data_IF_521359254557
#
_entry.id   IF_521359254557
#
_cell.length_a   1.000
_cell.length_b   1.000
_cell.length_c   1.000
_cell.angle_alpha   90.00
_cell.angle_beta   90.00
_cell.angle_gamma   90.00
#
_symmetry.space_group_name_H-M   'P 1'
#
loop_
_entity.id
_entity.type
_entity.pdbx_description
1 polymer ?
#
# COMPACT_ATOMS: atom_id res chain seq x y z
N UNK A 1 31.95 -12.55 -35.83
CA UNK A 1 32.64 -13.75 -35.07
C UNK A 1 34.33 -13.53 -34.90
N UNK A 2 34.81 -12.48 -35.53
CA UNK A 2 35.98 -12.48 -35.66
C UNK A 2 35.90 -10.89 -34.29
N UNK A 3 35.03 -10.58 -34.22
CA UNK A 3 34.63 -9.15 -33.54
C UNK A 3 34.84 -9.44 -31.76
N UNK A 4 34.18 -10.70 -31.92
CA UNK A 4 34.27 -11.17 -30.44
C UNK A 4 34.87 -12.39 -30.11
N UNK A 5 36.17 -13.21 -30.61
CA UNK A 5 36.97 -13.65 -30.36
C UNK A 5 36.53 -15.42 -29.94
N UNK A 6 35.26 -15.77 -29.57
CA UNK A 6 34.67 -16.32 -29.36
C UNK A 6 34.19 -17.94 -30.09
N UNK A 7 33.80 -19.12 -29.97
CA UNK A 7 33.32 -19.96 -30.38
C UNK A 7 31.67 -19.74 -31.03
N UNK A 8 30.92 -20.37 -32.16
CA UNK A 8 29.86 -20.49 -32.10
C UNK A 8 29.11 -21.23 -30.80
N UNK A 9 29.64 -21.73 -30.67
CA UNK A 9 28.50 -22.56 -29.23
C UNK A 9 28.64 -21.63 -27.86
N UNK A 10 29.68 -21.13 -27.73
CA UNK A 10 29.87 -19.54 -26.70
C UNK A 10 28.89 -18.97 -27.23
N UNK A 11 28.80 -18.73 -28.22
CA UNK A 11 28.12 -17.25 -28.68
C UNK A 11 26.21 -17.63 -28.66
N UNK A 12 25.87 -18.76 -28.67
CA UNK A 12 24.71 -18.85 -28.83
C UNK A 12 24.31 -19.36 -27.10
N UNK A 13 25.31 -19.61 -26.21
CA UNK A 13 24.85 -19.91 -25.11
C UNK A 13 24.63 -18.34 -23.89
N UNK A 14 25.53 -17.72 -24.66
CA UNK A 14 25.78 -16.16 -24.02
C UNK A 14 24.21 -15.32 -24.36
N UNK A 15 24.06 -15.54 -26.09
CA UNK A 15 22.64 -15.13 -26.12
C UNK A 15 21.26 -16.15 -25.18
N UNK A 16 21.57 -16.93 -25.01
CA UNK A 16 20.36 -17.86 -23.91
C UNK A 16 20.60 -17.26 -22.64
N UNK A 17 21.30 -17.04 -21.94
CA UNK A 17 21.62 -16.56 -20.62
C UNK A 17 21.14 -14.77 -21.44
N UNK A 18 21.27 -13.95 -21.82
CA UNK A 18 20.87 -12.47 -22.33
C UNK A 18 19.47 -12.68 -22.68
N UNK A 19 18.91 -13.56 -23.37
CA UNK A 19 17.51 -14.30 -23.40
C UNK A 19 16.53 -14.30 -22.12
N UNK A 20 17.06 -15.11 -21.41
CA UNK A 20 16.74 -15.43 -20.10
C UNK A 20 16.61 -14.55 -18.90
N UNK A 21 17.76 -13.13 -19.15
CA UNK A 21 17.79 -11.40 -18.18
C UNK A 21 16.74 -11.03 -18.99
N UNK A 22 16.04 -11.39 -20.29
CA UNK A 22 15.13 -10.64 -20.43
C UNK A 22 15.87 -9.17 -21.83
N UNK A 23 16.90 -9.17 -22.21
CA UNK A 23 17.84 -8.22 -22.96
C UNK A 23 17.88 -8.15 -24.02
N UNK A 24 17.48 -9.44 -24.55
CA UNK A 24 17.16 -9.84 -26.21
C UNK A 24 16.38 -10.72 -26.45
N UNK A 25 15.44 -10.55 -27.73
CA UNK A 25 14.77 -11.56 -27.73
C UNK A 25 15.11 -12.29 -29.18
N UNK A 26 15.18 -13.78 -29.30
CA UNK A 26 15.05 -14.45 -30.10
C UNK A 26 14.13 -15.00 -31.28
N UNK A 27 13.80 -14.48 -32.16
CA UNK A 27 13.14 -14.68 -33.40
C UNK A 27 13.68 -15.66 -34.21
N UNK A 28 12.36 -15.97 -34.54
CA UNK A 28 12.78 -17.47 -35.45
C UNK A 28 12.61 -17.41 -37.16
N UNK A 29 12.49 -17.62 -37.82
CA UNK A 29 12.51 -17.60 -39.21
C UNK A 29 13.33 -17.01 -40.21
N UNK A 30 13.03 -16.75 -41.44
CA UNK A 30 13.45 -15.92 -42.52
C UNK A 30 14.33 -14.60 -41.97
N UNK A 31 13.10 -13.71 -41.53
CA UNK A 31 13.47 -12.40 -41.09
C UNK A 31 13.66 -12.67 -39.32
N UNK A 32 13.61 -13.87 -38.74
CA UNK A 32 14.70 -13.75 -37.67
C UNK A 32 15.83 -12.97 -37.38
N UNK A 33 16.31 -13.18 -36.27
CA UNK A 33 17.77 -12.92 -35.70
C UNK A 33 17.63 -12.57 -33.91
N UNK A 34 18.23 -11.37 -33.57
CA UNK A 34 18.81 -11.80 -31.96
C UNK A 34 18.15 -10.18 -32.03
N UNK A 35 17.27 -9.52 -31.17
CA UNK A 35 16.74 -8.19 -31.07
C UNK A 35 17.29 -8.15 -29.70
N UNK A 36 17.51 -6.50 -29.38
CA UNK A 36 17.58 -5.80 -28.18
C UNK A 36 15.89 -6.02 -27.54
N UNK A 37 16.08 -6.58 -26.66
CA UNK A 37 15.01 -6.70 -25.57
C UNK A 37 15.19 -5.55 -24.84
N UNK A 38 13.31 -4.52 -24.46
CA UNK A 38 13.23 -4.00 -23.64
C UNK A 38 12.58 -4.97 -21.91
N UNK A 39 13.68 -5.02 -21.04
CA UNK A 39 13.46 -5.75 -19.89
C UNK A 39 11.75 -5.42 -19.20
N UNK A 40 10.82 -5.98 -20.10
CA UNK A 40 9.51 -5.80 -19.70
C UNK A 40 9.59 -6.05 -17.73
N UNK A 41 8.35 -5.62 -16.89
CA UNK A 41 8.38 -5.40 -15.45
C UNK A 41 7.92 -7.52 -15.11
N UNK A 42 7.49 -7.45 -15.82
CA UNK A 42 6.63 -9.16 -16.08
C UNK A 42 8.20 -10.00 -15.60
N UNK A 43 8.77 -9.95 -16.65
CA UNK A 43 10.39 -10.60 -16.20
C UNK A 43 11.23 -10.48 -15.04
N UNK A 44 11.34 -9.00 -14.73
CA UNK A 44 11.78 -8.47 -13.86
C UNK A 44 11.26 -9.03 -12.35
N UNK A 45 9.84 -8.96 -12.15
CA UNK A 45 9.00 -9.33 -11.42
C UNK A 45 8.95 -10.95 -10.53
N UNK A 46 9.15 -11.81 -11.79
CA UNK A 46 9.04 -13.22 -12.20
C UNK A 46 10.67 -13.86 -11.43
N UNK A 47 12.09 -12.62 -11.51
CA UNK A 47 13.15 -12.43 -10.83
C UNK A 47 13.25 -12.71 -9.60
N UNK A 48 12.14 -11.65 -8.93
CA UNK A 48 12.42 -11.14 -7.47
C UNK A 48 11.45 -12.54 -6.74
N UNK A 49 10.31 -12.86 -7.46
CA UNK A 49 9.37 -14.29 -6.93
C UNK A 49 10.40 -15.59 -7.05
N UNK A 50 11.01 -15.41 -7.86
CA UNK A 50 11.98 -17.16 -7.78
C UNK A 50 12.58 -17.19 -6.63
N UNK A 51 13.47 -15.76 -6.77
CA UNK A 51 14.23 -15.15 -5.12
C UNK A 51 13.44 -15.43 -3.84
N UNK A 52 12.25 -14.78 -3.85
CA UNK A 52 11.71 -15.26 -2.77
C UNK A 52 11.19 -16.28 -2.43
N UNK A 53 10.85 -17.37 -3.72
CA UNK A 53 10.12 -19.06 -3.49
C UNK A 53 10.45 -19.93 -2.50
N UNK A 54 11.64 -19.38 -2.04
CA UNK A 54 12.26 -20.43 -0.88
C UNK A 54 11.84 -19.74 0.62
N UNK A 55 11.65 -18.48 0.13
CA UNK A 55 11.08 -17.52 1.69
C UNK A 55 9.57 -17.47 1.59
N UNK A 56 9.42 -17.75 3.24
CA UNK A 56 8.29 -17.99 3.88
C UNK A 56 7.61 -16.32 4.02
N UNK A 57 6.74 -16.33 2.65
CA UNK A 57 6.12 -14.31 3.01
C UNK A 57 4.77 -14.73 3.94
N UNK A 58 4.94 -14.07 4.77
CA UNK A 58 3.56 -14.02 5.67
C UNK A 58 2.33 -13.44 5.65
N UNK A 59 1.20 -13.63 6.32
CA UNK A 59 -0.08 -12.62 5.66
C UNK A 59 0.43 -11.36 6.73
N UNK A 60 1.28 -11.37 7.46
CA UNK A 60 1.35 -10.76 8.47
C UNK A 60 2.54 -9.45 7.27
N UNK A 61 3.91 -10.23 7.04
CA UNK A 61 4.47 -9.41 6.36
C UNK A 61 3.97 -8.57 4.87
N UNK A 62 3.40 -9.24 4.27
CA UNK A 62 2.31 -8.85 2.83
C UNK A 62 1.60 -7.70 3.58
N UNK A 63 0.69 -7.81 4.45
CA UNK A 63 -0.03 -6.98 5.61
C UNK A 63 0.65 -5.59 5.41
N UNK A 64 1.85 -5.97 6.09
CA UNK A 64 2.64 -4.84 6.64
C UNK A 64 3.00 -4.09 5.49
N UNK A 65 3.78 -4.37 4.16
CA UNK A 65 4.16 -3.40 3.28
C UNK A 65 2.93 -2.84 2.78
N UNK A 66 1.89 -3.78 2.45
CA UNK A 66 0.59 -3.18 2.05
C UNK A 66 0.33 -1.54 2.88
N UNK A 67 0.20 -1.63 3.81
CA UNK A 67 -0.15 -0.73 5.00
C UNK A 67 0.97 0.46 5.13
N UNK A 68 2.50 0.72 4.38
CA UNK A 68 3.26 1.48 4.40
C UNK A 68 3.39 1.52 3.09
N UNK A 69 3.04 1.60 2.14
CA UNK A 69 3.06 1.59 0.86
C UNK A 69 1.79 2.09 0.02
N UNK A 70 0.60 1.69 0.26
CA UNK A 70 -0.54 1.70 -0.14
C UNK A 70 -1.41 2.98 0.01
N UNK A 71 -1.58 3.52 1.75
CA UNK A 71 -2.28 4.91 1.73
C UNK A 71 -1.37 6.01 0.93
N UNK A 72 0.15 6.11 0.88
CA UNK A 72 0.57 7.48 0.01
C UNK A 72 0.30 7.56 -1.19
N UNK A 73 0.14 5.97 -1.66
CA UNK A 73 0.12 5.52 -3.42
C UNK A 73 -1.30 6.23 -3.78
N UNK A 74 -2.25 6.14 -2.71
CA UNK A 74 -3.91 6.48 -3.09
C UNK A 74 -3.67 7.94 -2.70
N UNK A 75 -3.15 8.57 -2.01
CA UNK A 75 -3.06 9.87 -1.53
C UNK A 75 -2.85 10.70 -3.18
N UNK A 76 -1.44 10.22 -3.09
CA UNK A 76 -1.18 10.67 -4.78
C UNK A 76 -2.22 10.60 -5.80
N UNK A 77 -2.42 9.31 -6.18
CA UNK A 77 -4.27 9.49 -6.86
C UNK A 77 -5.29 10.26 -6.89
N UNK A 78 -5.51 10.71 -5.09
CA UNK A 78 -6.58 11.22 -5.03
C UNK A 78 -6.48 13.17 -5.71
N UNK A 79 -4.86 13.08 -5.12
CA UNK A 79 -4.45 14.59 -6.14
C UNK A 79 -4.90 14.87 -7.76
N UNK A 80 -4.73 13.88 -8.30
CA UNK A 80 -4.13 13.59 -9.77
C UNK A 80 -5.51 13.20 -10.40
N UNK A 81 -6.86 12.81 -9.67
CA UNK A 81 -7.17 11.82 -10.33
C UNK A 81 -7.99 12.60 -11.16
N UNK A 82 -8.66 12.26 -12.55
CA UNK A 82 -9.45 12.93 -13.46
C UNK A 82 -11.04 12.08 -13.63
N UNK A 83 -11.53 12.83 -14.39
CA UNK A 83 -13.01 12.18 -14.35
C UNK A 83 -12.86 10.54 -15.29
N UNK A 84 -11.92 10.42 -16.30
CA UNK A 84 -11.85 9.28 -16.78
C UNK A 84 -11.43 7.83 -15.88
N UNK A 85 -10.64 8.31 -14.94
CA UNK A 85 -9.67 7.62 -13.92
C UNK A 85 -11.61 6.69 -13.04
N UNK A 86 -12.02 7.94 -12.82
CA UNK A 86 -13.56 7.25 -11.88
C UNK A 86 -13.77 6.18 -12.84
N UNK A 87 -14.06 6.75 -13.96
CA UNK A 87 -15.10 5.51 -14.47
C UNK A 87 -14.36 4.41 -14.90
N UNK A 88 -12.60 4.35 -14.88
CA UNK A 88 -12.29 3.30 -15.04
C UNK A 88 -12.10 2.38 -13.82
N UNK A 89 -12.21 3.39 -12.50
CA UNK A 89 -12.20 2.29 -11.05
C UNK A 89 -13.61 1.93 -10.71
N UNK A 90 -14.29 2.73 -11.02
CA UNK A 90 -16.05 1.81 -10.77
C UNK A 90 -16.18 0.47 -11.81
N UNK A 91 -15.69 0.12 -12.75
CA UNK A 91 -15.67 -0.39 -13.34
C UNK A 91 -14.97 -1.33 -13.14
N UNK A 92 -14.17 -1.60 -12.42
CA UNK A 92 -13.27 -2.47 -11.25
C UNK A 92 -14.07 -2.93 -9.98
N UNK A 93 -15.01 -2.19 -9.79
CA UNK A 93 -15.68 -2.31 -8.35
C UNK A 93 -17.34 -3.44 -8.82
N UNK A 94 -16.89 -4.78 -8.87
CA UNK A 94 -18.07 -5.59 -9.22
C UNK A 94 -18.91 -6.07 -8.49
N UNK A 95 -20.18 -5.77 -7.83
CA UNK A 95 -21.02 -6.79 -7.24
C UNK A 95 -21.30 -8.30 -7.83
N UNK A 96 -21.37 -8.50 -8.54
CA UNK A 96 -21.57 -10.16 -9.69
C UNK A 96 -20.36 -11.09 -8.67
N UNK A 97 -20.73 -11.88 -7.99
CA UNK A 97 -20.19 -12.72 -7.40
C UNK A 97 -19.91 -14.09 -8.57
N UNK A 98 -20.67 -13.87 -9.62
CA UNK A 98 -20.56 -15.63 -10.50
C UNK A 98 -19.58 -15.81 -10.62
N UNK A 99 -18.30 -14.98 -10.74
CA UNK A 99 -16.90 -16.20 -11.29
C UNK A 99 -15.87 -15.21 -9.98
N UNK A 100 -15.11 -16.22 -9.11
CA UNK A 100 -14.44 -15.96 -8.10
C UNK A 100 -13.16 -15.31 -9.06
N UNK A 101 -12.60 -15.87 -9.93
CA UNK A 101 -11.41 -15.52 -10.22
C UNK A 101 -11.62 -14.07 -11.07
N UNK A 102 -12.72 -13.94 -11.56
CA UNK A 102 -13.05 -12.08 -12.09
C UNK A 102 -12.62 -11.23 -10.98
N UNK A 103 -13.21 -11.53 -9.84
CA UNK A 103 -13.90 -10.55 -8.58
C UNK A 103 -12.07 -10.29 -8.08
N UNK A 104 -11.30 -11.19 -7.75
CA UNK A 104 -10.17 -11.55 -7.52
C UNK A 104 -8.88 -10.54 -7.97
N UNK A 105 -8.79 -10.39 -9.90
CA UNK A 105 -8.24 -9.68 -10.31
C UNK A 105 -8.38 -8.80 -10.36
N UNK A 106 -9.83 -8.06 -10.66
CA UNK A 106 -10.64 -6.44 -10.64
C UNK A 106 -10.22 -5.51 -9.21
N UNK A 107 -10.31 -6.65 -8.03
CA UNK A 107 -10.25 -5.72 -6.92
C UNK A 107 -8.91 -5.51 -6.94
N UNK A 108 -8.15 -6.52 -7.12
CA UNK A 108 -6.34 -6.13 -7.34
C UNK A 108 -6.21 -5.20 -8.09
N UNK A 109 -6.79 -5.52 -9.54
CA UNK A 109 -6.49 -4.31 -10.62
C UNK A 109 -7.01 -2.86 -9.93
N UNK A 110 -7.72 -2.78 -8.99
CA UNK A 110 -8.69 -1.31 -8.44
C UNK A 110 -6.40 -0.66 -7.77
N UNK A 111 -5.95 -1.49 -6.84
CA UNK A 111 -4.86 -1.13 -6.46
C UNK A 111 -3.78 -0.86 -7.07
N UNK A 112 -3.41 -1.53 -8.28
CA UNK A 112 -2.97 -1.41 -9.20
C UNK A 112 -3.57 -0.45 -10.20
N UNK A 113 -3.80 0.00 -10.41
CA UNK A 113 -4.63 1.07 -11.19
C UNK A 113 -4.33 2.29 -10.20
N UNK A 114 -4.40 2.67 -8.88
CA UNK A 114 -3.94 3.77 -8.10
C UNK A 114 -2.09 3.78 -8.45
N UNK A 115 -2.24 2.80 -8.37
CA UNK A 115 0.28 2.61 -8.67
C UNK A 115 0.05 3.53 -9.43
N UNK A 116 0.02 3.19 -10.95
CA UNK A 116 -0.21 3.85 -12.21
C UNK A 116 -0.19 5.17 -11.67
N UNK A 117 -1.16 5.80 -11.59
CA UNK A 117 -1.76 7.64 -10.96
C UNK A 117 -0.06 7.67 -10.78
N UNK A 118 0.71 6.98 -9.81
CA UNK A 118 1.77 8.15 -9.42
C UNK A 118 2.93 8.29 -10.42
N UNK A 119 3.06 7.63 -11.68
CA UNK A 119 3.51 7.65 -12.87
C UNK A 119 5.37 7.69 -12.32
N UNK A 120 5.08 6.65 -11.25
CA UNK A 120 6.62 6.39 -10.57
C UNK A 120 7.02 4.75 -10.96
N UNK A 121 7.74 4.56 -11.81
CA UNK A 121 7.94 3.24 -12.14
C UNK A 121 8.37 2.48 -11.27
N UNK A 122 9.18 2.77 -10.24
CA UNK A 122 9.54 2.18 -9.34
C UNK A 122 8.51 1.59 -8.13
N UNK A 123 7.88 2.51 -7.57
CA UNK A 123 6.84 2.22 -7.14
C UNK A 123 5.82 1.25 -8.05
N UNK A 124 5.17 1.62 -9.22
CA UNK A 124 4.33 0.79 -10.12
C UNK A 124 4.81 -1.06 -9.94
N UNK A 125 6.37 -0.62 -10.04
CA UNK A 125 6.79 -2.35 -10.42
C UNK A 125 6.36 -3.05 -8.82
N UNK A 126 6.67 -2.14 -7.52
CA UNK A 126 6.58 -2.79 -5.94
C UNK A 126 5.18 -2.93 -5.99
N UNK A 127 4.34 -2.04 -6.40
CA UNK A 127 2.90 -2.70 -6.21
C UNK A 127 1.98 -3.71 -6.94
N UNK A 128 2.96 -3.85 -8.08
CA UNK A 128 2.67 -4.59 -8.96
C UNK A 128 2.71 -6.21 -8.60
N UNK A 129 4.45 -5.92 -8.11
CA UNK A 129 4.93 -7.41 -7.14
C UNK A 129 4.13 -7.64 -5.93
N UNK A 130 3.78 -7.05 -5.57
CA UNK A 130 2.99 -7.02 -4.00
C UNK A 130 1.77 -7.72 -4.41
N UNK A 131 0.74 -7.36 -5.38
CA UNK A 131 -0.06 -7.17 -6.15
C UNK A 131 -0.91 -9.13 -6.67
N UNK A 132 0.31 -9.25 -7.04
CA UNK A 132 0.74 -10.62 -7.68
C UNK A 132 0.85 -11.30 -6.24
N UNK A 133 1.62 -11.02 -5.78
CA UNK A 133 1.71 -12.40 -4.13
C UNK A 133 0.51 -12.46 -3.57
N UNK A 134 -0.07 -11.15 -3.09
CA UNK A 134 -1.83 -11.12 -3.16
C UNK A 134 -2.83 -11.73 -3.99
N UNK A 135 -2.86 -11.90 -5.06
CA UNK A 135 -3.75 -13.11 -5.99
C UNK A 135 -3.44 -14.10 -6.21
N UNK A 136 -1.96 -14.34 -5.51
CA UNK A 136 -1.68 -15.91 -5.61
C UNK A 136 -2.20 -16.36 -4.30
N UNK A 137 -2.19 -15.29 -3.11
CA UNK A 137 -2.92 -16.01 -1.68
C UNK A 137 -4.16 -16.50 -1.86
N UNK A 138 -4.99 -14.76 -1.85
CA UNK A 138 -6.20 -14.58 -2.69
C UNK A 138 -7.10 -16.03 -3.21
N UNK A 139 -6.17 -16.46 -4.33
CA UNK A 139 -6.71 -17.46 -5.49
C UNK A 139 -6.83 -19.19 -4.57
N UNK A 140 -5.94 -19.01 -3.63
CA UNK A 140 -5.69 -20.39 -2.98
C UNK A 140 -6.31 -20.35 -1.58
N UNK A 141 -7.34 -19.58 -1.26
CA UNK A 141 -7.69 -19.43 0.35
C UNK A 141 -9.35 -19.35 0.33
N UNK A 142 -9.88 -19.40 -0.90
CA UNK A 142 -11.69 -19.93 -1.14
C UNK A 142 -12.50 -18.65 -0.12
N UNK A 143 -11.98 -17.21 0.01
CA UNK A 143 -12.85 -16.82 1.03
C UNK A 143 -13.92 -16.26 1.17
N UNK A 144 -14.71 -16.82 -0.09
CA UNK A 144 -16.15 -16.62 -0.27
C UNK A 144 -16.64 -15.45 -0.57
N UNK A 145 -17.89 -15.22 -0.67
CA UNK A 145 -19.03 -14.33 -1.09
C UNK A 145 -18.98 -12.74 -0.18
N UNK A 146 -19.27 -12.75 0.96
CA UNK A 146 -19.23 -12.52 1.77
C UNK A 146 -17.95 -11.43 2.04
N UNK A 147 -16.80 -11.93 2.03
CA UNK A 147 -15.47 -11.23 2.16
C UNK A 147 -15.72 -10.36 0.74
N UNK A 148 -15.87 -10.84 -0.30
CA UNK A 148 -15.38 -9.62 -1.64
C UNK A 148 -16.81 -8.81 -1.90
N UNK A 149 -18.07 -9.12 -0.55
CA UNK A 149 -19.00 -8.35 -0.93
C UNK A 149 -18.30 -7.00 0.37
N UNK A 150 -17.60 -7.16 1.35
CA UNK A 150 -16.78 -6.24 1.73
C UNK A 150 -16.09 -5.46 1.58
N UNK A 151 -14.81 -6.50 0.28
CA UNK A 151 -14.11 -5.17 -0.24
C UNK A 151 -14.61 -4.42 -1.10
N UNK A 152 -15.87 -4.93 -1.73
CA UNK A 152 -16.92 -4.07 -2.58
C UNK A 152 -17.08 -2.80 -2.27
N UNK A 153 -17.74 -2.41 -0.94
CA UNK A 153 -17.96 -1.76 0.08
C UNK A 153 -16.73 -1.17 -0.01
N UNK A 154 -15.41 -1.44 1.11
CA UNK A 154 -14.28 -0.52 1.28
C UNK A 154 -13.80 0.28 -0.02
N UNK A 155 -13.92 -0.35 -1.16
CA UNK A 155 -13.48 0.10 -2.89
C UNK A 155 -14.41 1.36 -3.09
N UNK A 156 -15.80 0.88 -2.82
CA UNK A 156 -16.75 2.29 -2.72
C UNK A 156 -16.29 3.49 -1.90
N UNK A 157 -15.69 2.88 -0.24
CA UNK A 157 -15.82 4.16 0.52
C UNK A 157 -14.20 5.37 -0.03
N UNK A 158 -13.26 4.02 -0.48
CA UNK A 158 -12.38 4.73 -1.28
C UNK A 158 -12.25 5.41 -2.38
N UNK A 159 -13.25 5.32 -3.13
CA UNK A 159 -13.32 5.66 -4.54
C UNK A 159 -14.61 6.79 -4.05
N UNK A 160 -14.92 6.77 -2.87
CA UNK A 160 -16.07 8.26 -2.91
C UNK A 160 -14.56 9.28 -2.86
N UNK A 161 -13.56 8.83 -1.39
CA UNK A 161 -12.89 9.40 -0.94
C UNK A 161 -12.08 10.14 -2.03
N UNK A 162 -11.64 9.57 -2.94
CA UNK A 162 -11.33 9.65 -4.46
C UNK A 162 -11.54 11.27 -5.30
N UNK A 163 -13.23 10.59 -5.28
CA UNK A 163 -13.92 11.32 -6.52
C UNK A 163 -14.15 13.09 -5.59
N UNK A 164 -13.83 12.80 -4.13
CA UNK A 164 -13.79 14.24 -3.61
C UNK A 164 -12.88 15.29 -3.65
N UNK A 165 -11.58 14.12 -3.94
CA UNK A 165 -10.14 14.33 -3.86
C UNK A 165 -9.27 14.92 -2.06
N UNK A 166 -10.69 13.61 -1.58
CA UNK A 166 -10.16 13.73 0.10
C UNK A 166 -8.82 12.94 0.43
N UNK A 167 -7.53 13.47 0.33
CA UNK A 167 -6.81 12.35 0.57
C UNK A 167 -6.18 12.57 1.76
N UNK A 168 -7.21 12.87 3.18
CA UNK A 168 -6.69 12.49 4.25
C UNK A 168 -7.93 10.71 4.53
N UNK A 169 -8.81 11.16 4.16
CA UNK A 169 -9.78 10.33 3.89
C UNK A 169 -9.55 9.13 2.80
N UNK A 170 -9.00 8.80 1.83
CA UNK A 170 -8.78 8.11 1.08
C UNK A 170 -7.56 7.22 1.70
N UNK A 171 -6.65 8.05 2.60
CA UNK A 171 -5.47 7.10 3.31
C UNK A 171 -6.34 6.53 4.25
N UNK A 172 -7.30 6.79 4.99
CA UNK A 172 -8.11 6.63 6.36
C UNK A 172 -8.64 5.29 5.45
N UNK A 173 -9.34 5.29 4.59
CA UNK A 173 -10.14 4.24 3.73
C UNK A 173 -9.34 2.80 3.24
N UNK A 174 -8.43 3.26 2.83
CA UNK A 174 -7.17 2.51 2.59
C UNK A 174 -6.56 1.59 3.48
N UNK A 175 -6.31 2.33 4.60
CA UNK A 175 -6.09 1.29 6.13
C UNK A 175 -6.84 0.65 6.68
N UNK A 176 -7.89 1.42 6.37
CA UNK A 176 -9.30 0.49 6.95
C UNK A 176 -9.50 -0.76 5.91
N UNK A 177 -9.75 -0.83 4.67
CA UNK A 177 -9.50 -1.83 3.87
C UNK A 177 -8.77 -3.23 4.01
N UNK A 178 -7.10 -2.53 4.09
CA UNK A 178 -5.54 -3.55 4.39
C UNK A 178 -5.96 -4.01 5.36
N UNK A 179 -6.15 -3.80 6.83
CA UNK A 179 -6.34 -4.09 7.96
C UNK A 179 -7.80 -5.35 8.32
N UNK A 180 -8.46 -4.80 7.55
CA UNK A 180 -9.85 -5.95 7.18
C UNK A 180 -9.44 -6.90 6.14
N UNK A 181 -8.88 -6.79 5.34
CA UNK A 181 -8.72 -7.73 4.80
C UNK A 181 -7.19 -8.72 5.13
N UNK A 182 -6.56 -8.14 5.68
CA UNK A 182 -5.21 -8.55 6.61
C UNK A 182 -5.85 -9.58 7.14
N UNK A 183 -6.71 -8.94 8.28
CA UNK A 183 -7.35 -10.15 9.43
C UNK A 183 -8.26 -10.92 8.83
N UNK A 184 -9.00 -10.88 7.67
CA UNK A 184 -10.11 -12.05 6.98
C UNK A 184 -8.68 -13.37 6.30
N UNK A 185 -7.58 -12.93 5.86
CA UNK A 185 -6.39 -13.53 5.31
C UNK A 185 -5.96 -14.20 6.17
N UNK A 186 -5.32 -13.92 7.59
CA UNK A 186 -5.02 -14.35 8.81
C UNK A 186 -6.07 -15.51 9.64
N UNK A 187 -6.96 -15.24 9.03
CA UNK A 187 -8.28 -16.14 9.83
C UNK A 187 -8.22 -16.95 9.37
N UNK A 188 -8.70 -16.75 7.74
CA UNK A 188 -8.34 -18.13 6.57
C UNK A 188 -7.43 -19.02 6.54
N UNK A 189 -6.27 -18.77 6.92
CA UNK A 189 -4.90 -19.15 6.52
C UNK A 189 -4.16 -19.79 8.20
N UNK A 190 -5.26 -19.50 9.32
CA UNK A 190 -5.07 -19.83 10.32
C UNK A 190 -3.41 -19.31 11.32
N UNK A 191 -3.32 -18.08 10.46
CA UNK A 191 -2.17 -16.93 10.94
C UNK A 191 -2.43 -16.19 11.75
N UNK A 192 -1.57 -15.48 12.60
CA UNK A 192 -1.65 -13.90 13.29
C UNK A 192 -1.56 -12.53 12.48
N UNK A 193 -2.90 -11.93 13.01
CA UNK A 193 -3.14 -11.20 11.58
C UNK A 193 -1.86 -9.90 12.04
N UNK A 194 -1.68 -9.06 10.80
CA UNK A 194 -0.79 -7.71 10.96
C UNK A 194 -1.06 -6.71 12.04
N UNK A 195 -0.17 -6.66 13.18
CA UNK A 195 -0.92 -5.32 14.03
C UNK A 195 -0.03 -3.98 13.85
N UNK A 196 -0.33 -3.17 13.19
CA UNK A 196 0.36 -1.70 13.14
C UNK A 196 0.93 -1.52 14.18
N UNK A 197 0.98 -1.73 15.54
CA UNK A 197 1.74 -1.40 16.63
C UNK A 197 2.65 -1.53 16.70
N UNK A 198 3.68 -2.77 15.65
CA UNK A 198 4.66 -3.72 15.73
C UNK A 198 5.76 -2.44 14.84
N UNK A 199 5.20 -1.58 14.02
CA UNK A 199 6.04 -0.28 12.91
C UNK A 199 6.51 0.91 14.14
N UNK A 200 5.28 0.71 15.73
CA UNK A 200 5.82 1.59 16.27
C UNK A 200 7.04 1.20 17.83
N UNK A 201 7.56 0.44 16.92
CA UNK A 201 8.00 -0.19 17.87
C UNK A 201 8.26 -0.54 19.16
N UNK A 202 8.95 -1.86 19.75
CA UNK A 202 8.90 -2.38 21.21
C UNK A 202 9.68 -1.30 22.14
N UNK A 203 10.08 -0.52 21.83
CA UNK A 203 11.24 0.52 22.26
C UNK A 203 10.26 1.79 21.86
N UNK A 204 9.40 2.27 21.57
CA UNK A 204 8.90 3.40 22.61
C UNK A 204 8.45 2.82 23.80
N UNK A 205 8.45 3.32 25.03
CA UNK A 205 8.11 3.00 25.77
C UNK A 205 6.68 3.50 26.32
N UNK A 206 5.75 2.75 26.26
CA UNK A 206 4.34 3.18 26.64
C UNK A 206 4.29 1.83 27.89
N UNK A 207 4.61 1.50 28.60
CA UNK A 207 4.13 0.83 29.92
C UNK A 207 3.39 2.35 30.40
N UNK A 208 2.03 2.23 30.85
CA UNK A 208 1.16 3.39 31.27
C UNK A 208 1.60 4.45 32.18
N UNK A 209 3.40 3.97 32.86
CA UNK A 209 3.90 4.73 33.28
C UNK A 209 4.76 5.70 32.68
N UNK A 210 5.03 5.68 30.92
CA UNK A 210 5.72 6.36 30.24
C UNK A 210 5.17 7.21 29.58
N UNK A 211 3.67 7.47 29.23
CA UNK A 211 2.25 8.62 29.04
C UNK A 211 3.03 9.49 30.43
N UNK A 212 2.96 9.11 31.48
CA UNK A 212 3.31 9.89 32.46
C UNK A 212 4.68 10.93 32.82
N UNK A 213 5.69 10.32 31.95
CA UNK A 213 6.85 11.14 31.77
C UNK A 213 6.85 12.09 30.41
N UNK A 214 6.03 11.49 29.70
CA UNK A 214 5.80 12.93 28.08
C UNK A 214 4.58 13.80 29.34
N UNK A 215 4.05 13.18 29.94
CA UNK A 215 3.19 14.17 30.48
C UNK A 215 3.57 15.26 31.99
N UNK A 216 4.89 15.08 32.13
CA UNK A 216 5.82 15.32 32.96
C UNK A 216 5.89 17.04 33.26
N UNK A 217 5.96 17.58 32.47
CA UNK A 217 5.87 19.38 31.81
C UNK A 217 4.06 19.27 32.37
N UNK A 218 3.87 19.56 33.22
CA UNK A 218 2.40 20.67 34.05
C UNK A 218 2.02 21.11 32.56
N UNK A 219 0.58 20.82 31.38
CA UNK A 219 0.13 21.49 30.98
C UNK A 219 0.61 23.03 30.69
N UNK A 220 0.61 23.55 31.77
CA UNK A 220 0.93 24.92 32.21
C UNK A 220 2.34 25.53 31.88
N UNK A 221 3.22 24.29 31.45
CA UNK A 221 4.31 24.81 31.20
C UNK A 221 4.65 24.68 29.22
N UNK A 222 3.57 24.24 28.67
CA UNK A 222 3.45 23.90 27.43
C UNK A 222 3.15 25.00 26.57
N UNK A 223 3.41 25.77 25.90
CA UNK A 223 2.67 26.80 25.11
C UNK A 223 1.41 26.42 23.99
N UNK A 224 0.57 26.68 24.20
CA UNK A 224 -0.55 26.57 22.69
C UNK A 224 -0.23 27.25 21.91
N UNK A 225 -0.14 26.15 20.40
CA UNK A 225 0.03 25.97 19.27
C UNK A 225 -0.33 27.46 18.58
N UNK A 226 0.81 27.79 18.24
CA UNK A 226 -0.22 29.31 17.40
C UNK A 226 -0.91 29.03 16.40
N UNK A 227 -0.17 27.68 15.63
CA UNK A 227 -0.41 26.95 13.97
C UNK A 227 -1.96 26.63 15.04
N UNK A 228 -2.44 26.14 15.87
CA UNK A 228 -3.74 25.57 16.52
C UNK A 228 -4.51 26.65 16.31
N UNK A 229 -4.16 28.22 17.44
CA UNK A 229 -5.00 29.02 17.48
C UNK A 229 -5.42 29.74 15.50
N UNK A 230 -4.63 29.21 14.89
CA UNK A 230 -4.82 29.86 13.52
C UNK A 230 -5.75 28.91 12.71
N UNK A 231 -5.89 27.66 13.06
CA UNK A 231 -6.67 26.68 12.64
C UNK A 231 -7.84 26.77 13.43
N UNK A 232 -8.38 27.08 14.77
CA UNK A 232 -9.53 26.07 15.32
C UNK A 232 -10.00 27.48 15.99
N UNK A 233 -8.96 28.56 16.52
CA UNK A 233 -9.22 29.78 17.09
C UNK A 233 -8.76 29.78 18.10
N UNK A 234 -8.84 30.72 19.05
CA UNK A 234 -8.03 30.51 19.89
C UNK A 234 -8.96 30.29 21.58
N UNK A 235 -10.03 30.24 21.15
CA UNK A 235 -11.01 29.94 22.47
C UNK A 235 -10.91 28.43 22.16
N UNK A 236 -11.37 27.54 21.04
CA UNK A 236 -11.06 26.01 20.83
C UNK A 236 -9.73 25.14 21.49
N UNK A 237 -8.53 26.20 20.58
CA UNK A 237 -7.36 25.70 20.81
C UNK A 237 -7.12 25.65 22.74
N UNK A 238 -7.42 26.19 23.36
CA UNK A 238 -7.42 26.88 25.16
C UNK A 238 -8.11 25.76 25.58
N UNK A 239 -9.29 25.20 24.97
CA UNK A 239 -10.08 24.54 25.69
C UNK A 239 -9.21 22.61 25.02
N UNK A 240 -9.28 22.77 24.06
CA UNK A 240 -8.61 21.07 24.01
C UNK A 240 -7.17 21.24 24.38
N UNK A 241 -6.58 22.08 24.60
CA UNK A 241 -4.98 22.62 25.40
C UNK A 241 -5.29 22.11 27.33
N UNK A 242 -6.65 22.81 27.65
CA UNK A 242 -6.73 22.40 28.82
C UNK A 242 -6.97 21.10 28.96
N UNK A 243 -7.58 20.24 27.96
CA UNK A 243 -8.49 18.75 27.73
C UNK A 243 -7.39 18.29 27.75
N UNK A 244 -5.84 18.28 27.89
CA UNK A 244 -4.67 17.60 27.52
C UNK A 244 -4.33 16.72 26.34
N UNK A 245 -5.18 17.35 25.39
CA UNK A 245 -5.02 17.67 24.34
C UNK A 245 -3.65 18.14 23.28
N UNK A 246 -2.10 17.73 23.27
CA UNK A 246 -1.01 18.38 22.69
C UNK A 246 -1.09 18.10 21.06
N UNK A 247 -0.91 19.45 19.94
CA UNK A 247 -0.69 19.12 18.67
C UNK A 247 1.15 19.15 18.72
N UNK A 248 1.73 18.32 17.91
CA UNK A 248 3.25 18.57 17.49
C UNK A 248 3.23 18.59 15.80
N UNK A 249 3.71 19.49 15.30
CA UNK A 249 4.34 19.24 13.84
C UNK A 249 5.54 18.96 13.69
N UNK A 250 5.51 17.36 13.07
CA UNK A 250 6.71 16.63 12.67
C UNK A 250 6.95 16.55 11.22
N UNK A 251 8.09 17.13 10.88
CA UNK A 251 8.73 17.33 9.65
C UNK A 251 7.94 18.93 9.22
N UNK A 252 7.90 18.87 8.11
CA UNK A 252 7.71 19.97 6.90
C UNK A 252 6.46 20.01 7.23
N UNK A 253 5.58 19.11 6.88
CA UNK A 253 4.25 18.60 6.54
C UNK A 253 2.53 18.48 7.14
N UNK A 254 2.83 17.99 8.79
CA UNK A 254 1.55 17.29 9.27
C UNK A 254 1.49 17.42 10.50
N UNK A 255 0.35 17.99 11.40
CA UNK A 255 0.04 18.10 12.58
C UNK A 255 -0.02 16.84 13.13
N UNK A 256 0.41 16.34 13.96
CA UNK A 256 -0.18 15.01 15.01
C UNK A 256 -1.02 15.36 15.79
N UNK A 257 -2.01 14.77 16.32
CA UNK A 257 -2.82 14.83 17.07
C UNK A 257 -1.92 13.71 18.60
N UNK A 258 -2.02 13.80 19.65
CA UNK A 258 -1.35 13.43 20.77
C UNK A 258 -2.68 13.87 22.01
N UNK A 259 -3.52 12.81 22.06
CA UNK A 259 -4.23 13.04 23.32
C UNK A 259 -3.41 12.21 24.33
N UNK A 260 -3.48 13.07 25.66
CA UNK A 260 -2.28 12.67 26.59
C UNK A 260 -3.52 12.07 27.63
N UNK A 261 -4.73 11.47 27.69
CA UNK A 261 -5.85 10.71 28.28
C UNK A 261 -7.05 10.23 27.78
N UNK A 262 -7.66 9.33 28.77
CA UNK A 262 -8.78 8.68 28.41
C UNK A 262 -9.52 9.24 27.09
N UNK A 263 -10.32 9.16 26.16
CA UNK A 263 -11.19 9.89 25.49
C UNK A 263 -12.80 9.45 25.58
N UNK A 264 -12.68 8.54 26.91
CA UNK A 264 -14.40 8.11 26.85
C UNK A 264 -15.52 9.20 27.46
N UNK A 265 -15.28 10.20 27.46
CA UNK A 265 -16.01 11.42 28.05
C UNK A 265 -15.90 12.69 26.76
N UNK A 266 -15.41 12.44 25.85
CA UNK A 266 -16.04 12.95 24.23
C UNK A 266 -17.50 13.50 24.26
N UNK A 267 -18.30 14.25 24.33
CA UNK A 267 -18.91 14.26 23.36
C UNK A 267 -18.96 15.80 22.52
N UNK A 268 -19.33 16.41 21.40
CA UNK A 268 -19.23 17.43 20.81
C UNK A 268 -20.17 18.35 20.94
#
# INVERSE_FOLDING_TARGET
MSEFGVSKATLREALRVLEGMGLVEIRKGITGGVFIAEVDMKTTIHGIMNFLHFKTISIKDITMIRYLLEPPVAQIAASRIQPEDIVKLESMITEDPVVPHTIVSREIGFHRYLARMTENPILILVMDFIDNILDDIKSQLNLGGEFYHKVVKSHRAILECLKQKDEVGVRREIINDLLEVGNHLAKASGTQPFDPSILLGENLPISSEQTSILLERSLNEVPVSKDLQRIFGEELADRLHKQGVVFRRIGTGELYFIALDDLSHFSL
#
